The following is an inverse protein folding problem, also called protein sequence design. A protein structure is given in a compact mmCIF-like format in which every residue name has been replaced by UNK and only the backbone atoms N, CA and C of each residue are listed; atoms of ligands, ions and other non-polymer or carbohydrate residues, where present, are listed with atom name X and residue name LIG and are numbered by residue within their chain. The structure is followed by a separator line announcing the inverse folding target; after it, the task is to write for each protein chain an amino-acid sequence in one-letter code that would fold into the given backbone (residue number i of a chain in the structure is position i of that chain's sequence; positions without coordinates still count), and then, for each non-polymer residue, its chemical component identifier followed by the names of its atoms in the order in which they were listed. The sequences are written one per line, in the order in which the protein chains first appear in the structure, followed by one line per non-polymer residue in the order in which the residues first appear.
data_IF_957289973955
#
_entry.id   IF_957289973955
#
_cell.length_a   1.000
_cell.length_b   1.000
_cell.length_c   1.000
_cell.angle_alpha   90.00
_cell.angle_beta   90.00
_cell.angle_gamma   90.00
#
_symmetry.space_group_name_H-M   'P 1'
#
loop_
_entity.id
_entity.type
_entity.pdbx_description
1 polymer ?
#
# COMPACT_ATOMS: atom_id res chain seq x y z
N UNK A 1 -8.60 4.48 -32.46
CA UNK A 1 -7.76 4.63 -31.03
C UNK A 1 -6.80 4.66 -30.37
N UNK A 2 -5.72 5.18 -30.70
CA UNK A 2 -3.90 4.21 -29.99
C UNK A 2 -4.19 3.94 -28.89
N UNK A 3 -3.95 2.45 -29.38
CA UNK A 3 -3.52 1.28 -27.97
C UNK A 3 -2.14 1.45 -27.84
N UNK A 4 -2.22 1.75 -26.11
CA UNK A 4 -0.65 1.50 -25.73
C UNK A 4 -0.29 0.14 -25.93
N UNK A 5 1.08 -0.03 -26.06
CA UNK A 5 1.76 -1.53 -26.28
C UNK A 5 1.53 -2.90 -25.19
N UNK A 6 0.25 -3.28 -25.20
CA UNK A 6 -0.31 -3.88 -24.53
C UNK A 6 -1.78 -3.93 -23.98
N UNK A 7 -2.14 -4.22 -25.15
CA UNK A 7 -3.80 -5.17 -25.08
C UNK A 7 -4.78 -3.89 -24.45
N UNK A 8 -4.39 -2.98 -24.00
CA UNK A 8 -5.74 -2.36 -23.69
C UNK A 8 -5.37 -0.59 -23.84
N UNK A 9 -6.69 -0.17 -23.99
CA UNK A 9 -6.67 1.39 -24.22
C UNK A 9 -6.04 2.32 -23.46
N UNK A 10 -6.11 4.02 -23.86
CA UNK A 10 -5.44 4.51 -22.60
C UNK A 10 -6.43 4.80 -21.50
N UNK A 11 -8.05 4.74 -21.55
CA UNK A 11 -8.82 4.59 -20.75
C UNK A 11 -8.66 3.47 -20.10
N UNK A 12 -8.98 2.07 -20.72
CA UNK A 12 -8.91 1.06 -19.69
C UNK A 12 -7.44 0.63 -18.40
N UNK A 13 -6.30 1.53 -19.68
CA UNK A 13 -4.99 1.25 -19.01
C UNK A 13 -5.13 2.13 -17.83
N UNK A 14 -5.69 3.51 -17.66
CA UNK A 14 -5.99 4.60 -16.43
C UNK A 14 -6.87 3.67 -15.35
N UNK A 15 -8.11 2.84 -16.01
CA UNK A 15 -9.26 1.79 -14.78
C UNK A 15 -8.03 1.15 -14.49
N UNK A 16 -7.13 0.44 -14.58
CA UNK A 16 -6.45 -0.78 -14.32
C UNK A 16 -5.27 -0.28 -13.53
N UNK A 17 -5.14 0.52 -13.60
CA UNK A 17 -3.52 1.55 -12.79
C UNK A 17 -3.30 1.81 -11.25
N UNK A 18 -5.22 2.16 -11.64
CA UNK A 18 -5.77 2.49 -10.03
C UNK A 18 -5.83 1.14 -9.17
N UNK A 19 -4.73 0.73 -8.41
CA UNK A 19 -5.11 -0.52 -7.34
C UNK A 19 -6.70 -0.40 -7.35
N UNK A 20 -7.11 -1.29 -7.30
CA UNK A 20 -8.19 -2.09 -7.25
C UNK A 20 -8.56 -1.24 -5.39
N UNK A 21 -9.50 -0.35 -5.55
CA UNK A 21 -9.83 0.13 -3.76
C UNK A 21 -10.53 -0.82 -3.14
N UNK A 22 -9.55 -1.66 -2.21
CA UNK A 22 -10.66 -2.76 -1.37
C UNK A 22 -11.48 -2.86 -0.64
N UNK A 23 -12.81 -2.57 -1.17
CA UNK A 23 -14.05 -2.54 -0.52
C UNK A 23 -14.04 -2.59 0.85
N UNK A 24 -13.33 -3.32 1.44
CA UNK A 24 -12.70 -3.63 3.39
C UNK A 24 -11.89 -2.51 3.72
N UNK A 25 -11.57 -1.21 3.20
CA UNK A 25 -11.45 0.03 3.50
C UNK A 25 -12.11 1.04 3.63
N UNK A 26 -13.36 0.42 3.05
CA UNK A 26 -14.82 1.80 3.05
C UNK A 26 -15.35 1.42 4.21
N UNK A 27 -15.18 0.58 4.76
CA UNK A 27 -15.93 -0.22 6.17
C UNK A 27 -15.77 0.76 7.29
N UNK A 28 -16.78 1.19 7.95
CA UNK A 28 -16.99 2.41 8.50
C UNK A 28 -16.11 2.09 9.85
N UNK A 29 -16.07 0.53 10.67
CA UNK A 29 -15.35 0.24 11.15
C UNK A 29 -13.96 0.01 10.88
N UNK A 30 -13.28 0.34 10.05
CA UNK A 30 -12.14 0.29 9.33
C UNK A 30 -11.21 2.17 9.90
N UNK A 31 -12.04 2.71 9.66
CA UNK A 31 -11.89 4.19 9.43
C UNK A 31 -11.99 4.35 11.09
N UNK A 32 -12.89 4.27 11.84
CA UNK A 32 -13.02 4.32 13.56
C UNK A 32 -11.27 3.61 13.94
N UNK A 33 -11.26 2.28 13.55
CA UNK A 33 -9.89 1.62 14.33
C UNK A 33 -8.72 2.19 13.65
N UNK A 34 -8.91 2.78 12.34
CA UNK A 34 -7.18 3.50 11.76
C UNK A 34 -7.32 5.26 12.63
N UNK A 35 -8.24 5.44 13.26
CA UNK A 35 -8.38 7.05 13.79
C UNK A 35 -8.16 6.69 15.33
N UNK A 36 -8.52 5.45 15.99
CA UNK A 36 -8.24 5.57 17.08
C UNK A 36 -6.59 4.95 17.47
N UNK A 37 -6.14 3.83 16.67
CA UNK A 37 -5.05 3.55 16.48
C UNK A 37 -3.99 4.67 16.11
N UNK A 38 -4.16 5.92 15.10
CA UNK A 38 -3.66 7.20 15.40
C UNK A 38 -3.47 7.37 16.10
N UNK A 39 -4.73 7.69 16.75
CA UNK A 39 -4.71 8.60 18.20
C UNK A 39 -3.91 7.97 20.10
N UNK A 40 -3.88 6.55 19.82
CA UNK A 40 -3.08 6.20 20.53
C UNK A 40 -1.54 6.45 20.87
N UNK A 41 -1.38 5.94 19.25
CA UNK A 41 -0.14 5.78 18.77
C UNK A 41 0.58 7.59 19.68
N UNK A 42 -0.24 8.70 19.05
CA UNK A 42 0.05 9.72 19.20
C UNK A 42 -0.08 10.66 20.74
N UNK A 43 -1.18 9.95 21.52
CA UNK A 43 -0.59 9.97 22.96
C UNK A 43 0.66 8.87 23.58
N UNK A 44 0.81 7.93 23.01
CA UNK A 44 2.03 7.14 23.75
C UNK A 44 3.51 7.88 23.27
N UNK A 45 3.48 7.83 22.30
CA UNK A 45 4.90 8.61 21.30
C UNK A 45 5.12 9.66 20.61
N UNK A 46 3.56 10.76 20.49
CA UNK A 46 4.13 12.25 19.87
C UNK A 46 3.43 11.59 18.08
N UNK A 47 3.55 12.69 17.62
CA UNK A 47 3.97 12.79 16.27
C UNK A 47 5.15 12.21 15.87
N UNK A 48 4.94 10.69 15.79
CA UNK A 48 7.06 9.91 15.58
C UNK A 48 6.30 9.04 14.43
N UNK A 49 7.24 8.97 13.85
CA UNK A 49 6.87 7.60 12.73
C UNK A 49 8.13 6.77 13.00
N UNK A 50 8.12 5.61 12.93
CA UNK A 50 9.12 4.42 13.32
C UNK A 50 9.92 4.52 11.51
N UNK A 51 9.73 4.83 10.64
CA UNK A 51 10.09 5.03 9.60
C UNK A 51 10.49 3.72 8.51
N UNK A 52 10.52 3.66 7.38
CA UNK A 52 10.36 2.38 6.65
C UNK A 52 11.49 2.38 5.48
N UNK A 53 12.73 2.06 6.13
CA UNK A 53 13.88 2.52 4.86
C UNK A 53 14.50 3.28 5.58
N UNK A 54 14.34 4.13 5.94
CA UNK A 54 14.60 5.40 6.65
C UNK A 54 14.44 5.33 8.27
N UNK A 55 15.46 5.87 9.12
CA UNK A 55 15.54 6.30 10.06
C UNK A 55 13.98 7.01 11.00
N UNK A 56 13.63 6.49 12.11
CA UNK A 56 12.63 7.39 12.57
C UNK A 56 12.24 8.90 12.62
N UNK A 57 11.59 9.51 12.79
CA UNK A 57 11.06 10.79 12.49
C UNK A 57 10.12 11.48 12.66
N UNK A 58 10.54 13.02 12.91
CA UNK A 58 8.55 13.44 13.60
C UNK A 58 7.92 13.29 12.02
N UNK A 59 6.94 13.20 12.59
CA UNK A 59 5.87 13.50 11.05
C UNK A 59 4.45 13.81 11.86
N UNK A 60 3.53 15.24 10.95
CA UNK A 60 2.54 15.38 11.59
C UNK A 60 1.44 14.61 10.78
N UNK A 61 1.58 14.04 9.36
CA UNK A 61 1.03 13.18 8.55
C UNK A 61 0.92 11.43 8.68
N UNK A 62 0.36 10.79 9.91
CA UNK A 62 0.74 9.55 10.68
C UNK A 62 -0.94 8.70 9.84
N UNK A 63 -0.18 7.19 9.49
CA UNK A 63 -1.50 6.66 8.88
C UNK A 63 -1.31 5.27 9.57
N UNK A 64 -2.51 4.84 9.78
CA UNK A 64 -2.54 3.34 10.11
C UNK A 64 -2.44 2.52 8.86
N UNK A 65 -1.35 1.60 8.77
CA UNK A 65 -1.06 0.16 7.84
C UNK A 65 -0.70 -1.06 8.32
N UNK A 66 -1.07 -2.34 7.55
CA UNK A 66 -1.33 -3.63 7.37
C UNK A 66 0.01 -4.04 7.57
N UNK A 67 0.85 -4.44 8.95
CA UNK A 67 1.84 -4.89 8.47
C UNK A 67 2.06 -5.89 7.54
N UNK A 68 0.74 -6.99 7.51
CA UNK A 68 0.72 -8.06 6.36
C UNK A 68 -0.01 -7.19 5.46
N UNK A 69 -0.03 -6.57 4.22
CA UNK A 69 -0.70 -5.99 3.30
C UNK A 69 -2.05 -7.01 2.94
N UNK A 70 -3.71 -6.61 2.86
CA UNK A 70 -4.13 -7.37 2.37
C UNK A 70 -4.28 -7.76 1.00
N UNK A 71 -3.46 -6.72 -0.10
CA UNK A 71 -3.25 -7.44 -1.08
C UNK A 71 -2.06 -8.37 -1.28
N UNK A 72 -1.58 -9.21 -0.40
CA UNK A 72 -0.77 -10.72 -0.18
C UNK A 72 -1.60 -11.70 0.74
N UNK A 73 -3.04 -11.29 0.91
CA UNK A 73 -3.75 -12.38 1.82
C UNK A 73 -4.05 -11.74 3.41
N UNK A 74 -3.38 -10.61 3.44
CA UNK A 74 -3.24 -10.60 5.38
C UNK A 74 -4.66 -10.13 5.72
N UNK A 75 -4.85 -10.34 6.84
CA UNK A 75 -6.44 -10.63 7.50
C UNK A 75 -6.58 -8.96 7.55
N UNK A 76 -8.09 -8.72 7.26
CA UNK A 76 -8.40 -7.49 7.39
C UNK A 76 -8.81 -6.71 8.65
N UNK A 77 -8.63 -7.52 9.95
CA UNK A 77 -8.39 -7.13 11.05
C UNK A 77 -6.66 -7.56 11.29
N UNK A 78 -5.65 -7.64 10.57
CA UNK A 78 -4.53 -8.17 10.92
C UNK A 78 -3.79 -7.06 11.60
N UNK A 79 -2.57 -7.17 12.11
CA UNK A 79 -1.75 -6.40 12.60
C UNK A 79 -1.32 -5.39 12.05
N UNK A 80 -1.47 -3.93 12.59
CA UNK A 80 -1.47 -3.28 11.68
C UNK A 80 -0.19 -2.03 12.79
N UNK A 81 0.60 -1.24 12.01
CA UNK A 81 1.73 -0.28 11.94
C UNK A 81 1.37 1.48 12.03
N UNK A 82 1.69 2.45 12.65
CA UNK A 82 1.59 3.67 12.49
C UNK A 82 2.86 3.95 11.69
N UNK A 83 2.94 4.52 10.43
CA UNK A 83 3.55 5.23 9.43
C UNK A 83 3.37 6.54 9.18
N UNK A 84 3.88 7.14 8.76
CA UNK A 84 3.73 8.40 8.05
C UNK A 84 3.45 7.91 6.46
N UNK A 85 2.40 8.93 5.76
CA UNK A 85 1.97 9.11 4.64
C UNK A 85 3.02 8.45 3.23
N UNK A 86 4.27 8.83 3.93
CA UNK A 86 5.66 8.46 2.81
C UNK A 86 6.08 7.27 3.26
N UNK A 87 6.24 6.66 4.42
CA UNK A 87 6.52 5.68 4.85
C UNK A 87 5.94 4.62 3.96
N UNK A 88 4.47 4.55 4.81
CA UNK A 88 3.46 3.96 4.25
C UNK A 88 3.69 3.77 2.02
N UNK A 89 3.69 4.72 1.70
CA UNK A 89 3.91 4.94 -0.05
C UNK A 89 4.96 3.77 -0.17
N UNK A 90 6.30 4.32 0.57
CA UNK A 90 7.45 3.62 0.15
C UNK A 90 7.35 2.04 0.29
N UNK A 91 6.42 1.75 1.11
CA UNK A 91 6.24 0.10 2.33
C UNK A 91 5.27 -0.37 0.88
N UNK A 92 4.54 0.27 0.42
CA UNK A 92 3.83 -0.66 -0.97
C UNK A 92 4.19 -0.49 -1.72
N UNK A 93 5.52 0.63 -2.63
CA UNK A 93 6.34 0.04 -3.57
C UNK A 93 6.92 -1.49 -3.35
N UNK A 94 7.85 -1.40 -2.58
CA UNK A 94 8.54 -2.17 -2.23
C UNK A 94 8.00 -3.44 -2.11
N UNK A 95 6.65 -3.89 -1.36
CA UNK A 95 5.86 -5.27 -1.13
C UNK A 95 5.28 -5.39 -2.85
N UNK A 96 4.75 -4.27 -3.41
CA UNK A 96 4.70 -4.60 -4.81
C UNK A 96 5.54 -5.09 -5.90
N UNK A 97 5.67 -6.30 -6.14
CA UNK A 97 6.61 -6.70 -7.33
C UNK A 97 6.49 -6.30 -8.55
N UNK A 98 7.60 -5.23 -8.98
CA UNK A 98 7.50 -4.60 -9.98
C UNK A 98 7.19 -5.80 -11.02
N UNK A 99 6.04 -5.67 -11.93
CA UNK A 99 5.38 -6.10 -13.26
C UNK A 99 7.30 -6.42 -14.17
N UNK A 100 8.17 -6.00 -14.40
CA UNK A 100 9.18 -6.44 -14.98
C UNK A 100 10.06 -7.58 -14.61
N UNK A 101 9.84 -8.12 -13.54
CA UNK A 101 10.29 -9.21 -13.01
C UNK A 101 9.49 -10.67 -13.98
N UNK A 102 8.49 -10.56 -14.23
CA UNK A 102 7.43 -11.34 -14.50
C UNK A 102 7.64 -12.45 -16.05
N UNK A 103 8.82 -11.17 -17.13
CA UNK A 103 9.02 -11.43 -18.35
C UNK A 103 10.21 -12.03 -18.92
N UNK A 104 10.57 -12.72 -18.15
CA UNK A 104 12.43 -13.28 -18.15
C UNK A 104 11.99 -15.04 -18.77
N UNK A 105 11.28 -15.43 -18.31
CA UNK A 105 11.14 -17.06 -18.85
C UNK A 105 10.88 -17.00 -20.61
N UNK A 106 12.17 -16.61 -21.57
CA UNK A 106 11.90 -17.12 -22.70
C UNK A 106 12.87 -18.41 -23.03
N UNK A 107 12.01 -19.40 -22.91
CA UNK A 107 13.06 -21.19 -22.81
C UNK A 107 13.29 -21.18 -24.62
N UNK A 108 14.72 -21.26 -24.69
CA UNK A 108 14.71 -22.16 -26.01
C UNK A 108 13.79 -22.78 -26.82
N UNK A 109 13.04 -22.98 -27.84
CA UNK A 109 11.94 -23.84 -28.57
C UNK A 109 13.06 -25.11 -29.44
N UNK A 110 12.99 -26.05 -29.03
CA UNK A 110 13.70 -27.27 -29.99
C UNK A 110 12.70 -27.53 -31.42
#
# INVERSE_FOLDING_TARGET
MPTTNGSRCVPCNRGFRRAAHNPAYDRPAWRKRSKREIAEHVARYGWWCLGYGVPAHPSRDLTSDHIDPLALGGALLGETQVLCRGCNTRKRWAQTPTRRAARGGGGPKW
#
